data_IF_345321636221
#
_entry.id   IF_345321636221
#
_cell.length_a   1.000
_cell.length_b   1.000
_cell.length_c   1.000
_cell.angle_alpha   90.00
_cell.angle_beta   90.00
_cell.angle_gamma   90.00
#
_symmetry.space_group_name_H-M   'P 1'
#
loop_
_entity.id
_entity.type
_entity.pdbx_description
1 polymer ?
#
# COMPACT_ATOMS: atom_id res chain seq x y z
N UNK A 1 -13.18 6.78 -17.22
CA UNK A 1 -12.21 8.39 -16.66
C UNK A 1 -10.67 7.55 -17.46
N UNK A 2 -9.69 8.45 -17.71
CA UNK A 2 -8.12 8.07 -17.71
C UNK A 2 -7.54 7.51 -16.34
N UNK A 3 -6.88 6.41 -16.73
CA UNK A 3 -6.24 5.80 -15.54
C UNK A 3 -5.59 6.99 -14.48
N UNK A 4 -5.89 7.05 -13.16
CA UNK A 4 -5.00 7.93 -11.92
C UNK A 4 -3.03 7.45 -12.10
N UNK A 5 -2.62 8.48 -12.38
CA UNK A 5 -1.26 8.51 -12.44
C UNK A 5 -0.66 8.10 -11.34
N UNK A 6 0.99 7.28 -11.21
CA UNK A 6 1.45 7.09 -9.68
C UNK A 6 2.35 7.92 -9.68
N UNK A 7 1.26 9.63 -9.21
CA UNK A 7 2.02 10.96 -8.65
C UNK A 7 2.99 11.15 -7.90
N UNK A 8 3.90 9.88 -7.33
CA UNK A 8 4.88 10.34 -6.28
C UNK A 8 6.07 8.97 -6.22
N UNK A 9 5.61 8.19 -7.46
CA UNK A 9 6.59 7.77 -8.06
C UNK A 9 8.20 8.14 -8.33
N UNK A 10 9.06 7.66 -8.21
CA UNK A 10 10.36 8.53 -8.18
C UNK A 10 10.82 9.66 -7.39
N UNK A 11 9.62 9.73 -6.17
CA UNK A 11 10.21 10.64 -4.99
C UNK A 11 10.05 9.95 -3.81
N UNK A 12 8.46 9.48 -3.41
CA UNK A 12 8.10 8.42 -2.20
C UNK A 12 8.67 7.34 -2.48
N UNK A 13 8.83 6.76 -3.41
CA UNK A 13 8.93 5.23 -3.76
C UNK A 13 9.98 5.15 -5.21
N UNK A 14 10.54 3.77 -5.24
CA UNK A 14 11.15 4.20 -6.85
C UNK A 14 10.55 4.26 -7.81
N UNK A 15 10.55 4.95 -9.15
CA UNK A 15 9.88 5.33 -10.45
C UNK A 15 9.65 3.88 -11.03
N UNK A 16 10.18 2.81 -11.41
CA UNK A 16 10.14 1.60 -12.06
C UNK A 16 9.95 0.32 -11.22
N UNK A 17 8.93 -0.34 -11.80
CA UNK A 17 8.53 -1.90 -11.08
C UNK A 17 9.84 -2.69 -10.63
N UNK A 18 10.68 -2.52 -11.60
CA UNK A 18 12.13 -3.65 -10.58
C UNK A 18 12.76 -3.01 -9.69
N UNK A 19 12.97 -1.87 -9.30
CA UNK A 19 13.22 -1.19 -8.66
C UNK A 19 12.38 -1.28 -6.90
N UNK A 20 10.99 -0.65 -7.61
CA UNK A 20 9.72 -1.21 -6.50
C UNK A 20 10.10 -2.30 -5.68
N UNK A 21 9.99 -3.27 -6.76
CA UNK A 21 10.21 -4.88 -6.62
C UNK A 21 10.95 -5.16 -5.48
N UNK A 22 11.93 -4.79 -5.79
CA UNK A 22 13.25 -5.09 -4.70
C UNK A 22 13.35 -4.83 -3.45
N UNK A 23 12.81 -3.64 -3.49
CA UNK A 23 12.86 -3.10 -1.94
C UNK A 23 12.18 -3.21 -1.30
N UNK A 24 10.50 -3.76 -1.71
CA UNK A 24 9.40 -3.98 -1.35
C UNK A 24 9.81 -5.40 -0.71
N UNK A 25 10.16 -6.50 -1.87
CA UNK A 25 10.87 -7.56 -1.68
C UNK A 25 11.90 -7.83 -0.23
N UNK A 26 12.60 -7.13 -0.22
CA UNK A 26 13.69 -6.78 0.86
C UNK A 26 13.45 -7.00 1.98
N UNK A 27 11.99 -6.21 2.30
CA UNK A 27 11.56 -5.58 3.53
C UNK A 27 10.34 -6.32 4.08
N UNK A 28 9.66 -7.46 3.30
CA UNK A 28 9.33 -8.57 3.01
C UNK A 28 9.31 -9.86 3.62
N UNK A 29 10.57 -9.94 3.07
CA UNK A 29 11.82 -11.60 3.59
C UNK A 29 12.34 -10.57 5.32
N UNK A 30 12.57 -10.01 5.64
CA UNK A 30 12.84 -9.60 6.91
C UNK A 30 11.45 -9.90 8.23
N UNK A 31 10.13 -9.93 7.62
CA UNK A 31 8.75 -10.33 8.48
C UNK A 31 8.92 -12.09 9.09
N UNK A 32 9.30 -12.16 9.57
CA UNK A 32 9.49 -13.97 10.45
C UNK A 32 8.65 -14.71 10.61
N UNK A 33 7.20 -13.75 10.95
CA UNK A 33 6.17 -13.82 12.34
C UNK A 33 4.97 -13.03 11.76
N UNK A 34 3.40 -13.83 11.31
CA UNK A 34 2.36 -13.60 11.25
C UNK A 34 1.42 -13.92 12.19
N UNK A 35 0.38 -13.25 12.54
CA UNK A 35 -0.82 -13.71 12.93
C UNK A 35 -1.39 -14.79 12.18
N UNK A 36 -1.80 -15.58 13.21
CA UNK A 36 -2.80 -16.46 12.63
C UNK A 36 -4.46 -16.39 12.39
N UNK A 37 -5.38 -17.43 11.38
CA UNK A 37 -6.43 -17.16 11.03
C UNK A 37 -6.62 -15.85 9.89
N UNK A 38 -7.82 -15.01 9.66
CA UNK A 38 -7.88 -14.64 9.12
C UNK A 38 -7.92 -13.01 9.36
N UNK A 39 -7.52 -11.88 8.47
CA UNK A 39 -6.92 -10.68 8.59
C UNK A 39 -7.86 -9.97 7.74
N UNK A 40 -9.04 -9.27 8.81
CA UNK A 40 -10.23 -8.69 7.90
C UNK A 40 -9.00 -6.92 7.51
N UNK A 41 -8.04 -6.18 8.47
CA UNK A 41 -7.98 -5.46 7.96
C UNK A 41 -6.57 -5.35 8.69
N UNK A 42 -5.87 -4.37 7.87
CA UNK A 42 -3.76 -3.78 8.13
C UNK A 42 -4.31 -2.18 8.05
N UNK A 43 -3.33 -2.07 9.50
CA UNK A 43 -3.06 -0.28 9.40
C UNK A 43 -1.29 -0.44 9.06
N UNK A 44 -0.83 -0.03 8.21
CA UNK A 44 -0.11 0.53 7.50
C UNK A 44 0.20 2.00 7.71
N UNK A 45 1.98 2.69 7.37
CA UNK A 45 2.32 3.51 7.53
C UNK A 45 2.22 4.55 5.97
N UNK A 46 2.04 5.57 5.49
CA UNK A 46 2.21 6.07 4.09
C UNK A 46 2.88 6.70 4.01
N UNK A 47 4.23 6.98 5.05
CA UNK A 47 5.43 7.76 4.36
C UNK A 47 6.11 7.53 3.25
N UNK A 48 7.53 7.75 2.95
CA UNK A 48 8.20 7.28 2.15
C UNK A 48 8.90 5.84 2.25
N UNK A 49 9.08 5.34 0.87
CA UNK A 49 8.99 3.73 1.23
C UNK A 49 10.09 3.30 2.05
N UNK A 50 11.45 4.19 2.09
CA UNK A 50 13.03 4.18 2.78
C UNK A 50 12.67 4.32 4.49
N UNK A 51 11.57 5.15 5.07
CA UNK A 51 11.43 5.31 6.12
C UNK A 51 9.89 4.23 6.30
N UNK A 52 9.39 3.97 5.93
CA UNK A 52 8.18 3.66 6.01
C UNK A 52 7.23 2.10 6.08
N UNK A 53 9.03 1.57 4.68
CA UNK A 53 8.53 0.12 4.40
C UNK A 53 8.55 -1.04 4.85
N UNK A 54 10.26 -0.78 5.36
CA UNK A 54 10.24 -2.16 6.86
C UNK A 54 9.05 -2.53 8.23
N UNK A 55 8.34 -1.34 8.28
CA UNK A 55 7.30 -1.23 9.28
C UNK A 55 5.31 -2.22 8.71
N UNK A 56 5.45 -1.39 7.19
CA UNK A 56 4.98 -1.40 6.23
C UNK A 56 4.67 -2.80 6.19
N UNK A 57 5.69 -3.61 5.72
CA UNK A 57 6.02 -5.06 5.34
C UNK A 57 5.09 -6.09 6.96
N UNK A 58 5.03 -5.78 7.57
CA UNK A 58 4.61 -6.66 8.49
C UNK A 58 2.81 -7.00 8.35
N UNK A 59 2.53 -5.48 8.03
CA UNK A 59 1.49 -5.35 7.56
C UNK A 59 0.34 -5.81 6.37
N UNK A 60 1.38 -5.71 5.14
CA UNK A 60 1.19 -6.79 4.06
C UNK A 60 1.35 -7.62 4.17
N UNK A 61 2.39 -8.11 4.97
CA UNK A 61 3.05 -10.29 5.34
C UNK A 61 1.29 -10.14 6.09
N UNK A 62 1.39 -9.78 6.97
CA UNK A 62 -0.11 -10.25 8.07
C UNK A 62 -1.22 -10.02 7.01
N UNK A 63 -1.34 -9.24 6.15
CA UNK A 63 -2.72 -9.37 5.34
C UNK A 63 -2.69 -10.84 4.17
N UNK A 64 -1.17 -11.07 3.69
CA UNK A 64 -1.19 -11.89 2.66
C UNK A 64 -1.00 -13.55 3.43
N UNK A 65 -0.93 -13.91 4.78
CA UNK A 65 -1.05 -14.47 5.43
C UNK A 65 -2.42 -14.95 5.59
N UNK A 66 -3.83 -14.25 5.73
CA UNK A 66 -5.02 -14.28 6.52
C UNK A 66 -5.83 -14.62 5.32
N UNK A 67 -5.25 -14.75 3.92
CA UNK A 67 -6.13 -15.46 3.30
C UNK A 67 -6.14 -14.47 1.52
N UNK A 68 -6.34 -15.04 0.67
CA UNK A 68 -6.80 -14.19 -0.34
C UNK A 68 -8.09 -13.75 -0.41
N UNK A 69 -8.03 -12.38 -0.98
CA UNK A 69 -9.08 -11.02 -0.58
C UNK A 69 -9.60 -11.00 -2.36
N UNK A 70 -10.79 -11.35 -2.34
CA UNK A 70 -11.53 -11.11 -4.17
C UNK A 70 -11.43 -9.23 -4.00
N UNK A 71 -11.10 -8.47 -2.88
CA UNK A 71 -11.50 -7.15 -3.19
C UNK A 71 -10.64 -6.59 -1.63
N UNK A 72 -10.05 -5.56 -1.90
CA UNK A 72 -9.42 -4.37 -1.00
C UNK A 72 -9.26 -3.21 -1.08
N UNK A 73 -9.91 -2.55 0.15
CA UNK A 73 -10.26 -1.21 0.23
C UNK A 73 -9.23 -0.67 0.43
N UNK A 74 -8.96 0.02 0.18
CA UNK A 74 -7.71 1.48 0.89
C UNK A 74 -8.21 2.74 1.52
N UNK A 75 -8.12 2.75 2.42
CA UNK A 75 -8.67 4.20 3.38
C UNK A 75 -7.44 5.01 3.88
N UNK A 76 -7.44 6.34 3.70
CA UNK A 76 -6.55 7.34 3.72
C UNK A 76 -6.82 8.68 3.60
N UNK A 77 -6.60 9.40 5.07
CA UNK A 77 -6.68 11.24 4.83
C UNK A 77 -6.76 11.64 4.02
N UNK A 78 -6.97 12.82 3.97
CA UNK A 78 -6.70 13.65 2.73
C UNK A 78 -6.16 14.37 3.74
N UNK A 79 -4.94 14.97 3.25
CA UNK A 79 -3.73 15.81 3.18
C UNK A 79 -3.92 17.17 2.66
N UNK A 80 -4.70 17.71 1.56
CA UNK A 80 -4.45 18.76 1.34
C UNK A 80 -6.13 19.40 1.06
N UNK A 81 -7.32 18.45 1.03
CA UNK A 81 -8.45 19.22 0.86
C UNK A 81 -9.40 19.09 2.38
N UNK A 82 -10.04 19.74 2.85
CA UNK A 82 -10.67 19.42 3.63
C UNK A 82 -12.15 19.17 3.33
N UNK A 83 -12.99 18.18 4.09
CA UNK A 83 -14.78 17.99 3.25
C UNK A 83 -14.57 16.80 4.81
N UNK A 84 -16.14 16.48 4.64
CA UNK A 84 -16.78 16.08 5.55
C UNK A 84 -17.43 14.67 4.44
N UNK A 85 -17.39 13.74 5.61
CA UNK A 85 -17.37 12.51 4.81
C UNK A 85 -16.33 11.83 4.20
N UNK A 86 -17.03 10.80 3.18
CA UNK A 86 -15.96 10.21 2.06
C UNK A 86 -15.71 10.33 1.00
N UNK A 87 -14.69 10.72 0.43
CA UNK A 87 -14.25 10.53 -1.17
C UNK A 87 -14.04 9.40 -1.94
N UNK A 88 -15.16 9.19 -3.03
CA UNK A 88 -14.40 7.72 -3.63
C UNK A 88 -13.87 8.13 -5.24
N UNK A 89 -13.18 7.42 -5.69
CA UNK A 89 -12.54 7.52 -7.16
C UNK A 89 -13.47 6.70 -7.69
N UNK A 90 -14.53 7.37 -8.61
CA UNK A 90 -15.55 6.50 -9.31
C UNK A 90 -15.68 5.87 -10.00
N UNK A 91 -14.48 5.93 -10.75
CA UNK A 91 -14.20 4.93 -11.88
C UNK A 91 -12.94 4.72 -12.70
N UNK A 92 -12.42 3.80 -13.02
CA UNK A 92 -11.06 3.37 -14.00
C UNK A 92 -9.98 2.43 -12.46
N UNK A 93 -8.83 2.79 -12.81
CA UNK A 93 -7.55 2.10 -12.43
C UNK A 93 -6.80 3.29 -11.90
N UNK A 94 -5.56 3.12 -10.77
CA UNK A 94 -4.67 3.53 -10.47
C UNK A 94 -3.06 2.68 -11.01
N UNK A 95 -2.54 3.73 -11.37
CA UNK A 95 -1.19 3.07 -12.30
C UNK A 95 -0.29 2.61 -10.94
N UNK A 96 0.43 1.88 -11.32
CA UNK A 96 1.90 1.33 -10.41
C UNK A 96 2.91 0.94 -11.34
N UNK A 97 4.10 1.47 -10.65
CA UNK A 97 5.23 1.17 -11.60
C UNK A 97 5.43 -0.27 -11.73
#
# INVERSE_FOLDING_TARGET
MPNRPAAVAGTWYPGTAGALLRDVDAYLAEVDVTPRGHVHAVIAPHAGLMFSGPVGAWAYKAAAAGGPYEAAILLGPSHFVAFDGVALYPDGAFECP
#
